data_IF_965546343668
#
_entry.id   IF_965546343668
#
_cell.length_a   1.000
_cell.length_b   1.000
_cell.length_c   1.000
_cell.angle_alpha   90.00
_cell.angle_beta   90.00
_cell.angle_gamma   90.00
#
_symmetry.space_group_name_H-M   'P 1'
#
loop_
_entity.id
_entity.type
_entity.pdbx_description
1 polymer ?
#
# COMPACT_ATOMS: atom_id res chain seq x y z
N UNK A 1 -3.14 -14.92 -13.26
CA UNK A 1 -2.42 -13.67 -12.10
C UNK A 1 -2.96 -12.37 -12.92
N UNK A 2 -3.98 -11.31 -12.97
CA UNK A 2 -3.65 -10.32 -13.83
C UNK A 2 -2.93 -9.51 -13.15
N UNK A 3 -2.14 -8.23 -14.07
CA UNK A 3 -1.12 -7.49 -13.49
C UNK A 3 -1.38 -6.63 -12.49
N UNK A 4 -2.83 -6.56 -12.37
CA UNK A 4 -3.32 -6.08 -11.30
C UNK A 4 -3.07 -6.04 -9.84
N UNK A 5 -3.04 -7.79 -9.80
CA UNK A 5 -2.93 -8.24 -8.77
C UNK A 5 -0.94 -7.84 -8.24
N UNK A 6 0.04 -7.78 -9.35
CA UNK A 6 0.92 -7.87 -8.96
C UNK A 6 1.25 -6.24 -8.72
N UNK A 7 0.53 -5.32 -8.72
CA UNK A 7 0.78 -3.83 -8.53
C UNK A 7 0.18 -3.59 -6.98
N UNK A 8 -0.81 -4.52 -6.51
CA UNK A 8 -1.15 -4.32 -5.43
C UNK A 8 -0.45 -5.43 -4.23
N UNK A 9 0.50 -6.17 -4.73
CA UNK A 9 1.45 -7.30 -4.12
C UNK A 9 2.28 -6.53 -3.99
N UNK A 10 3.00 -5.76 -4.68
CA UNK A 10 4.42 -5.18 -4.65
C UNK A 10 3.85 -3.78 -3.47
N UNK A 11 3.33 -2.79 -3.66
CA UNK A 11 2.65 -2.25 -2.36
C UNK A 11 2.81 -2.63 -1.22
N UNK A 12 2.29 -3.69 -1.16
CA UNK A 12 1.96 -4.69 0.52
C UNK A 12 3.39 -4.96 1.25
N UNK A 13 4.19 -6.09 0.37
CA UNK A 13 5.16 -6.15 0.36
C UNK A 13 5.97 -4.85 0.77
N UNK A 14 5.92 -3.75 0.86
CA UNK A 14 7.06 -2.14 1.19
C UNK A 14 5.77 -1.68 2.05
N UNK A 15 4.84 -1.51 2.05
CA UNK A 15 3.81 -1.27 3.11
C UNK A 15 3.92 -1.88 4.35
N UNK A 16 3.77 -3.39 4.66
CA UNK A 16 4.02 -4.44 5.85
C UNK A 16 4.97 -4.21 6.23
N UNK A 17 6.48 -4.08 5.78
CA UNK A 17 7.49 -4.82 6.19
C UNK A 17 8.12 -3.97 7.44
N UNK A 18 7.71 -2.70 7.55
CA UNK A 18 7.87 -2.27 9.31
C UNK A 18 6.96 -2.41 10.50
N UNK A 19 6.08 -3.22 10.32
CA UNK A 19 4.67 -3.21 11.22
C UNK A 19 4.88 -4.37 11.81
N UNK A 20 4.53 -4.36 13.03
CA UNK A 20 4.42 -5.79 14.01
C UNK A 20 3.11 -5.50 14.41
N UNK A 21 2.09 -4.61 14.71
CA UNK A 21 0.61 -4.71 14.63
C UNK A 21 -0.33 -5.05 13.74
N UNK A 22 -1.12 -6.67 13.90
CA UNK A 22 -1.81 -7.11 13.12
C UNK A 22 -2.96 -6.61 12.71
N UNK A 23 -3.38 -5.91 13.45
CA UNK A 23 -4.46 -4.83 12.79
C UNK A 23 -4.33 -4.08 11.92
N UNK A 24 -3.54 -2.91 12.30
CA UNK A 24 -2.84 -2.51 10.87
C UNK A 24 -2.24 -2.77 9.71
N UNK A 25 -1.64 -4.10 9.97
CA UNK A 25 -1.29 -4.36 8.70
C UNK A 25 -2.35 -5.67 7.94
N UNK A 26 -3.74 -5.62 8.74
CA UNK A 26 -5.06 -6.28 7.97
C UNK A 26 -5.75 -4.85 7.58
N UNK A 27 -5.67 -3.65 7.86
CA UNK A 27 -6.39 -2.75 7.58
C UNK A 27 -5.59 -2.04 6.60
N UNK A 28 -4.53 -1.99 6.27
CA UNK A 28 -3.60 -1.88 5.14
C UNK A 28 -3.82 -2.65 4.07
N UNK A 29 -3.99 -3.96 4.32
CA UNK A 29 -3.50 -4.86 3.14
C UNK A 29 -5.36 -4.72 2.86
N UNK A 30 -6.78 -4.71 3.59
CA UNK A 30 -7.92 -4.58 3.33
C UNK A 30 -8.24 -3.12 2.22
N UNK A 31 -7.70 -1.70 2.96
CA UNK A 31 -7.36 -1.01 1.83
C UNK A 31 -6.90 -0.69 0.84
N UNK A 32 -5.74 -1.72 0.84
CA UNK A 32 -4.74 -2.20 -1.08
C UNK A 32 -5.81 -2.82 -1.81
N UNK A 33 -6.17 -4.00 -1.34
CA UNK A 33 -6.98 -4.73 -2.42
C UNK A 33 -8.35 -4.59 -2.91
N UNK A 34 -9.02 -3.38 -2.06
CA UNK A 34 -10.38 -2.73 -2.47
C UNK A 34 -9.97 -1.42 -3.42
N UNK A 35 -8.50 -0.77 -3.34
CA UNK A 35 -8.42 0.11 -4.18
C UNK A 35 -8.82 -0.28 -5.90
N UNK A 36 -9.08 0.93 -6.09
CA UNK A 36 -9.22 1.05 -8.11
C UNK A 36 -7.74 0.86 -8.77
N UNK A 37 -7.87 0.25 -9.68
CA UNK A 37 -6.45 0.07 -10.37
C UNK A 37 -5.76 1.39 -10.74
N UNK A 38 -6.49 2.71 -10.81
CA UNK A 38 -5.69 3.97 -10.96
C UNK A 38 -4.70 4.21 -9.58
N UNK A 39 -5.35 4.00 -8.66
CA UNK A 39 -4.90 4.14 -7.17
C UNK A 39 -4.47 3.17 -6.58
N UNK A 40 -3.98 1.65 -6.99
CA UNK A 40 -2.90 0.93 -6.76
C UNK A 40 -1.85 2.00 -7.84
N UNK A 41 -1.91 1.98 -8.98
CA UNK A 41 -1.06 2.43 -10.04
C UNK A 41 0.08 3.83 -9.43
N UNK A 42 -1.09 4.94 -8.82
CA UNK A 42 -0.68 5.94 -8.56
C UNK A 42 -0.10 5.63 -7.10
N UNK A 43 -0.26 5.40 -6.57
CA UNK A 43 0.88 4.45 -4.64
C UNK A 43 1.88 4.09 -5.12
N UNK A 44 1.90 2.84 -6.66
CA UNK A 44 2.97 2.31 -6.77
C UNK A 44 3.73 3.38 -7.58
N UNK A 45 3.75 4.37 -8.09
CA UNK A 45 4.42 4.97 -8.72
C UNK A 45 5.02 6.22 -7.78
N UNK A 46 4.24 6.30 -6.73
CA UNK A 46 4.75 7.49 -5.94
C UNK A 46 5.56 7.22 -4.46
N UNK A 47 5.96 5.52 -4.36
CA UNK A 47 6.42 4.71 -3.62
C UNK A 47 7.88 4.91 -4.43
N UNK A 48 7.71 4.20 -5.90
CA UNK A 48 9.03 3.98 -6.41
C UNK A 48 9.61 5.13 -7.14
N UNK A 49 8.60 6.25 -7.53
CA UNK A 49 9.27 7.05 -8.49
C UNK A 49 9.34 8.18 -7.43
N UNK A 50 9.03 8.57 -6.44
CA UNK A 50 8.66 9.82 -5.27
C UNK A 50 9.36 9.35 -4.40
N UNK A 51 9.43 10.53 -3.03
CA UNK A 51 9.67 10.37 -1.91
C UNK A 51 9.41 8.81 -1.31
N UNK A 52 9.86 7.65 -1.32
CA UNK A 52 9.62 6.44 -0.75
C UNK A 52 9.02 6.57 0.79
N UNK A 53 9.65 7.38 1.59
CA UNK A 53 9.08 7.09 2.98
C UNK A 53 8.35 8.18 3.36
N UNK A 54 8.18 9.20 2.59
CA UNK A 54 7.24 9.49 3.09
C UNK A 54 6.06 9.47 2.23
N UNK A 55 5.94 8.47 1.18
CA UNK A 55 4.77 8.03 0.63
C UNK A 55 4.00 7.03 1.30
N UNK A 56 5.28 5.65 1.62
CA UNK A 56 4.86 4.97 2.77
C UNK A 56 4.07 5.64 3.91
N UNK A 57 4.94 6.50 4.51
CA UNK A 57 4.02 6.92 5.64
C UNK A 57 2.40 7.83 5.29
N UNK A 58 2.65 8.67 4.76
CA UNK A 58 1.28 8.61 4.40
C UNK A 58 0.26 7.62 3.76
N UNK A 59 0.35 6.37 3.27
CA UNK A 59 -0.50 5.50 2.79
C UNK A 59 -0.48 4.80 4.01
N UNK A 60 0.38 4.42 5.28
CA UNK A 60 0.24 3.51 6.13
C UNK A 60 -0.88 4.70 7.01
N UNK A 61 -0.86 5.77 6.77
CA UNK A 61 -1.86 7.02 8.29
C UNK A 61 -3.19 6.85 7.10
N UNK A 62 -3.58 6.65 5.64
CA UNK A 62 -4.39 7.04 5.27
C UNK A 62 -5.59 5.77 5.56
N UNK A 63 -4.62 4.58 5.29
CA UNK A 63 -5.45 3.01 5.61
C UNK A 63 -5.44 2.47 6.85
N UNK A 64 -4.49 2.64 8.03
CA UNK A 64 -3.92 2.08 8.80
C UNK A 64 -4.91 2.62 10.24
N UNK A 65 -5.57 3.29 9.69
CA UNK A 65 -7.16 4.51 10.84
C UNK A 65 -7.79 4.18 10.49
N UNK A 66 -8.15 3.22 9.47
CA UNK A 66 -9.64 2.50 9.12
C UNK A 66 -10.29 1.29 10.10
#
# INVERSE_FOLDING_TARGET
MSEESGVSLAILFQALQPLSKLERMSNITEGVMEMSDEEAHYWFGKINNGKRSPALKAMRVLLGDL
#
